data_IF_872262312630
#
_entry.id   IF_872262312630
#
_cell.length_a   1.000
_cell.length_b   1.000
_cell.length_c   1.000
_cell.angle_alpha   90.00
_cell.angle_beta   90.00
_cell.angle_gamma   90.00
#
_symmetry.space_group_name_H-M   'P 1'
#
loop_
_entity.id
_entity.type
_entity.pdbx_description
1 polymer ?
#
# COMPACT_ATOMS: atom_id res chain seq x y z
N UNK A 1 21.83 -2.62 -12.81
CA UNK A 1 21.37 -1.59 -11.61
C UNK A 1 20.25 -2.80 -10.63
N UNK A 2 20.18 -2.23 -9.42
CA UNK A 2 19.48 -2.81 -8.63
C UNK A 2 17.70 -2.73 -8.84
N UNK A 3 16.82 -3.77 -9.16
CA UNK A 3 15.47 -2.78 -9.38
C UNK A 3 15.03 -2.13 -8.41
N UNK A 4 14.26 -1.06 -8.55
CA UNK A 4 13.39 0.06 -7.60
C UNK A 4 12.03 -0.27 -7.73
N UNK A 5 11.23 0.14 -6.73
CA UNK A 5 10.09 -0.12 -6.40
C UNK A 5 9.08 1.31 -5.94
N UNK A 6 8.67 1.96 -6.04
CA UNK A 6 7.53 3.08 -5.61
C UNK A 6 6.48 2.64 -4.45
N UNK A 7 6.27 2.79 -3.40
CA UNK A 7 4.67 2.96 -3.41
C UNK A 7 3.92 4.45 -2.86
N UNK A 8 3.19 4.43 -3.58
CA UNK A 8 2.31 5.74 -3.20
C UNK A 8 0.98 5.59 -2.39
N UNK A 9 1.27 5.33 -0.92
CA UNK A 9 0.27 5.50 -0.09
C UNK A 9 1.29 4.69 1.27
N UNK A 10 0.97 5.74 2.42
CA UNK A 10 1.47 5.67 4.17
C UNK A 10 0.28 4.81 4.92
N UNK A 11 -0.74 3.79 4.42
CA UNK A 11 -1.41 3.53 5.16
C UNK A 11 -1.51 2.12 5.16
N UNK A 12 -2.37 1.27 5.48
CA UNK A 12 -2.02 -0.54 5.77
C UNK A 12 -1.78 -1.30 4.26
N UNK A 13 -2.62 -0.57 3.51
CA UNK A 13 -2.27 -1.57 1.97
C UNK A 13 -0.76 -1.50 1.66
N UNK A 14 -0.18 0.06 1.56
CA UNK A 14 1.24 0.59 1.11
C UNK A 14 1.80 -0.13 2.15
N UNK A 15 1.67 -0.35 3.77
CA UNK A 15 2.43 -0.96 4.43
C UNK A 15 2.76 -2.42 4.45
N UNK A 16 1.89 -3.12 3.94
CA UNK A 16 1.61 -4.68 3.34
C UNK A 16 2.47 -5.19 2.18
N UNK A 17 2.27 -4.40 0.92
CA UNK A 17 3.30 -4.02 0.22
C UNK A 17 4.70 -4.16 0.24
N UNK A 18 5.16 -2.69 1.34
CA UNK A 18 6.27 -2.39 1.72
C UNK A 18 6.76 -3.74 2.22
N UNK A 19 5.92 -5.10 3.60
CA UNK A 19 6.55 -5.75 3.80
C UNK A 19 6.85 -7.14 2.98
N UNK A 20 5.81 -7.31 1.78
CA UNK A 20 5.77 -8.03 1.07
C UNK A 20 7.02 -8.15 -0.22
N UNK A 21 7.28 -6.92 -0.86
CA UNK A 21 8.00 -6.74 -1.57
C UNK A 21 9.97 -6.41 -1.55
N UNK A 22 9.96 -6.58 0.20
CA UNK A 22 11.04 -5.79 1.19
C UNK A 22 11.71 -8.07 1.47
N UNK A 23 10.71 -8.65 1.57
CA UNK A 23 10.82 -10.40 1.07
C UNK A 23 11.34 -10.86 0.70
N UNK A 24 10.16 -10.58 -0.87
CA UNK A 24 10.52 -10.97 -2.12
C UNK A 24 11.35 -10.33 -2.73
N UNK A 25 11.70 -9.50 -2.64
CA UNK A 25 12.84 -8.43 -3.41
C UNK A 25 13.90 -7.65 -2.39
N UNK A 26 14.47 -8.88 -1.65
CA UNK A 26 15.45 -8.50 -0.18
C UNK A 26 16.86 -7.46 -1.23
N UNK A 27 16.68 -7.27 -2.22
CA UNK A 27 18.32 -6.44 -2.63
C UNK A 27 17.80 -5.23 -3.57
N UNK A 28 15.93 -5.67 -4.01
CA UNK A 28 15.69 -3.90 -4.59
C UNK A 28 15.43 -2.77 -3.53
N UNK A 29 15.75 -1.80 -3.97
CA UNK A 29 15.34 -0.39 -3.61
C UNK A 29 14.20 -0.17 -3.48
N UNK A 30 12.96 0.03 -1.88
CA UNK A 30 12.25 0.48 -1.73
C UNK A 30 11.68 1.60 -1.52
N UNK A 31 10.96 2.46 -2.09
CA UNK A 31 10.57 4.02 -1.30
C UNK A 31 9.33 4.07 -1.23
N UNK A 32 8.97 4.77 -0.45
CA UNK A 32 7.68 4.80 0.02
C UNK A 32 6.81 6.50 -0.07
N UNK A 33 5.55 6.82 -0.42
CA UNK A 33 5.44 8.19 -0.75
C UNK A 33 4.06 8.23 0.13
N UNK A 34 4.08 9.25 1.18
CA UNK A 34 3.34 9.29 1.83
C UNK A 34 3.28 10.98 2.11
N UNK A 35 2.31 10.93 2.76
CA UNK A 35 1.29 12.87 3.32
C UNK A 35 1.55 12.59 5.12
N UNK A 36 1.73 11.70 6.00
CA UNK A 36 1.80 11.76 7.20
C UNK A 36 3.11 11.37 8.01
N UNK A 37 3.77 12.24 8.41
CA UNK A 37 5.26 11.47 8.88
C UNK A 37 5.11 10.47 9.86
N UNK A 38 3.84 11.01 10.94
CA UNK A 38 3.74 9.80 11.81
C UNK A 38 3.29 8.10 11.28
N UNK A 39 2.54 7.81 10.53
CA UNK A 39 2.24 6.55 9.12
C UNK A 39 3.78 6.27 8.54
N UNK A 40 4.15 7.19 7.89
CA UNK A 40 5.79 7.23 6.76
C UNK A 40 6.75 6.38 8.35
N UNK A 41 6.71 6.94 9.80
CA UNK A 41 7.73 6.06 10.60
C UNK A 41 7.55 5.13 10.96
N UNK A 42 6.81 4.36 10.40
CA UNK A 42 6.24 2.77 10.71
C UNK A 42 7.27 2.48 9.52
N UNK A 43 7.76 2.91 8.26
CA UNK A 43 8.30 2.06 7.44
C UNK A 43 9.65 2.12 7.29
N UNK A 44 10.41 1.85 8.62
CA UNK A 44 11.62 2.12 9.13
C UNK A 44 12.69 0.75 8.23
N UNK A 45 11.79 -0.02 7.20
CA UNK A 45 12.56 -1.57 6.63
C UNK A 45 12.85 -1.01 5.47
N UNK A 46 12.45 -0.47 4.68
CA UNK A 46 12.89 0.49 3.30
C UNK A 46 13.69 1.53 2.83
N UNK A 47 13.92 1.41 1.83
CA UNK A 47 15.58 2.54 1.86
C UNK A 47 14.75 3.96 2.02
N UNK A 48 13.93 4.59 1.62
CA UNK A 48 13.96 5.66 1.20
C UNK A 48 12.32 5.97 1.93
N UNK A 49 11.60 6.92 2.48
CA UNK A 49 10.96 7.42 2.82
C UNK A 49 10.59 8.85 2.08
N UNK A 50 9.70 9.16 1.72
CA UNK A 50 9.20 11.27 1.06
C UNK A 50 7.77 11.13 1.56
N UNK A 51 7.98 12.55 1.88
CA UNK A 51 6.32 13.05 1.85
C UNK A 51 6.13 13.63 0.09
N UNK A 52 4.57 13.35 0.13
CA UNK A 52 4.50 13.24 -1.26
C UNK A 52 4.67 15.05 -2.06
N UNK A 53 4.96 15.69 -1.35
CA UNK A 53 5.37 17.76 -1.88
C UNK A 53 6.54 17.69 -2.03
N UNK A 54 7.78 16.71 -1.46
CA UNK A 54 9.46 16.79 -1.28
C UNK A 54 9.81 15.77 -2.40
N UNK A 55 9.12 14.92 -3.14
CA UNK A 55 10.28 13.61 -3.94
C UNK A 55 10.98 14.53 -4.91
N UNK A 56 12.04 14.01 -4.90
CA UNK A 56 13.44 14.80 -5.85
C UNK A 56 12.88 14.23 -7.25
N UNK A 57 13.47 15.81 -8.10
CA UNK A 57 12.68 15.71 -9.21
C UNK A 57 13.10 14.77 -10.13
N UNK A 58 14.53 14.33 -9.91
CA UNK A 58 16.27 13.16 -10.26
C UNK A 58 15.29 11.93 -10.24
N UNK A 59 14.73 11.53 -9.05
CA UNK A 59 14.30 10.28 -8.48
C UNK A 59 13.52 9.42 -9.69
N UNK A 60 13.99 8.14 -10.15
CA UNK A 60 13.50 7.15 -10.71
C UNK A 60 13.15 5.97 -10.47
N UNK A 61 11.98 5.51 -10.81
CA UNK A 61 11.34 4.05 -10.05
C UNK A 61 11.01 3.22 -11.41
N UNK A 62 11.06 1.90 -11.11
CA UNK A 62 11.06 0.94 -12.54
C UNK A 62 9.69 0.38 -12.28
N UNK A 63 9.49 0.14 -11.06
CA UNK A 63 8.04 0.00 -10.76
C UNK A 63 7.11 0.54 -9.42
N UNK A 64 6.21 0.34 -10.10
CA UNK A 64 5.06 1.61 -9.26
C UNK A 64 3.74 0.67 -8.57
N UNK A 65 3.66 0.90 -7.63
CA UNK A 65 2.21 0.76 -6.80
C UNK A 65 1.60 1.44 -6.44
N UNK A 66 0.23 2.06 -6.45
CA UNK A 66 -0.74 2.72 -6.42
C UNK A 66 -1.22 2.54 -5.39
N UNK A 67 -1.28 2.71 -3.85
CA UNK A 67 -2.30 2.14 -2.64
C UNK A 67 -2.47 3.65 -1.58
N UNK A 68 -3.01 4.58 -2.65
CA UNK A 68 -3.62 5.66 -1.95
C UNK A 68 -5.23 5.32 -1.51
N UNK A 69 -5.49 4.96 -2.90
CA UNK A 69 -7.58 5.14 -3.09
C UNK A 69 -8.00 6.26 -2.95
N UNK A 70 -9.07 6.19 -2.91
CA UNK A 70 -10.21 7.16 -3.10
C UNK A 70 -9.51 9.27 -3.78
N UNK A 71 -9.97 10.68 -3.06
CA UNK A 71 -9.71 11.68 -3.87
C UNK A 71 -8.22 11.34 -4.11
N UNK A 72 -7.77 10.95 -3.26
CA UNK A 72 -6.23 11.26 -3.32
C UNK A 72 -5.17 10.69 -4.69
N UNK A 73 -5.84 9.36 -5.56
CA UNK A 73 -5.48 8.23 -6.42
C UNK A 73 -5.20 9.16 -7.57
N UNK A 74 -5.69 10.40 -8.13
CA UNK A 74 -5.34 11.13 -8.94
C UNK A 74 -3.97 11.69 -8.92
N UNK A 75 -3.42 12.60 -7.71
CA UNK A 75 -2.24 13.09 -7.67
C UNK A 75 -1.32 11.96 -7.15
N UNK A 76 -1.69 10.83 -6.86
CA UNK A 76 -0.68 9.78 -6.58
C UNK A 76 -0.14 9.33 -7.59
N UNK A 77 -0.86 8.85 -8.25
CA UNK A 77 -1.05 8.22 -10.42
C UNK A 77 -0.45 9.41 -10.91
N UNK A 78 -0.67 10.38 -11.04
CA UNK A 78 0.05 12.16 -11.37
C UNK A 78 1.61 11.85 -11.53
N UNK A 79 2.02 11.77 -9.69
CA UNK A 79 3.08 11.58 -9.69
C UNK A 79 3.92 10.54 -10.07
N UNK A 80 3.30 9.09 -9.48
CA UNK A 80 3.56 7.86 -10.33
C UNK A 80 4.63 8.06 -11.57
N UNK A 81 3.60 8.79 -13.04
CA UNK A 81 4.04 8.89 -14.07
C UNK A 81 5.06 9.51 -14.33
N UNK A 82 5.14 10.51 -13.77
CA UNK A 82 6.34 11.38 -13.64
C UNK A 82 7.45 10.72 -13.66
N UNK A 83 7.47 10.10 -12.22
CA UNK A 83 8.87 9.45 -11.78
C UNK A 83 9.10 8.17 -11.93
N UNK A 84 8.32 7.56 -12.90
CA UNK A 84 8.53 6.10 -13.24
C UNK A 84 9.45 6.09 -14.75
N UNK A 85 10.59 5.09 -14.90
CA UNK A 85 11.24 4.80 -15.70
C UNK A 85 10.19 4.32 -17.21
N UNK A 86 11.30 4.62 -18.33
CA UNK A 86 10.52 4.04 -19.56
C UNK A 86 10.72 2.45 -19.34
N UNK A 87 9.04 1.92 -20.11
CA UNK A 87 9.41 0.33 -19.74
C UNK A 87 8.56 -0.22 -18.48
N UNK A 88 8.66 0.94 -17.30
CA UNK A 88 8.47 0.87 -15.75
C UNK A 88 6.81 -0.01 -15.83
N UNK A 89 6.45 -0.61 -15.03
CA UNK A 89 5.21 -0.96 -14.83
C UNK A 89 4.55 -0.17 -13.31
N UNK A 90 3.29 0.07 -13.27
CA UNK A 90 2.13 0.37 -12.06
C UNK A 90 1.12 -0.35 -11.88
N UNK A 91 1.07 -0.98 -10.91
CA UNK A 91 0.27 -1.98 -10.04
C UNK A 91 -0.95 -0.66 -9.47
N UNK A 92 -2.17 -1.23 -9.86
CA UNK A 92 -3.24 -0.09 -9.65
C UNK A 92 -3.65 -1.03 -8.63
N UNK A 93 -3.81 -0.37 -7.32
CA UNK A 93 -4.38 -1.47 -6.24
C UNK A 93 -5.31 -0.25 -5.21
N UNK A 94 -5.23 0.58 -5.24
CA UNK A 94 -6.04 1.80 -4.85
C UNK A 94 -7.87 1.74 -4.67
N UNK A 95 -8.41 1.81 -3.96
CA UNK A 95 -10.12 1.98 -4.54
C UNK A 95 -10.47 3.36 -4.95
N UNK A 96 -11.04 3.99 -5.83
CA UNK A 96 -11.78 4.71 -6.23
C UNK A 96 -12.69 4.99 -6.59
N UNK A 97 -13.62 5.88 -5.91
CA UNK A 97 -15.14 5.61 -6.44
C UNK A 97 -15.00 5.93 -7.44
N UNK A 98 -14.79 7.17 -8.22
CA UNK A 98 -14.79 8.12 -9.30
C UNK A 98 -13.22 7.36 -10.68
N UNK A 99 -14.00 7.48 -11.69
CA UNK A 99 -12.56 7.26 -12.55
C UNK A 99 -11.68 8.20 -11.88
N UNK A 100 -10.09 7.89 -12.59
CA UNK A 100 -8.59 8.35 -11.96
C UNK A 100 -8.14 8.67 -13.60
N UNK A 101 -8.37 9.76 -13.88
CA UNK A 101 -7.55 10.93 -14.97
C UNK A 101 -6.26 9.97 -15.26
N UNK A 102 -5.80 9.74 -16.39
CA UNK A 102 -4.46 9.09 -16.62
C UNK A 102 -3.78 9.66 -18.23
N UNK A 103 -2.64 10.75 -17.65
CA UNK A 103 -1.84 10.93 -18.76
C UNK A 103 -1.50 9.87 -19.95
N UNK A 104 -2.45 9.72 -20.43
CA UNK A 104 -1.80 8.32 -21.68
C UNK A 104 -0.97 8.50 -22.89
N UNK A 105 -0.61 10.44 -22.97
CA UNK A 105 0.98 10.46 -24.02
C UNK A 105 1.75 9.92 -22.98
N UNK A 106 2.21 10.17 -21.66
CA UNK A 106 3.40 9.65 -21.08
C UNK A 106 3.25 8.18 -20.86
N UNK A 107 2.68 7.42 -21.08
CA UNK A 107 1.60 5.97 -20.75
C UNK A 107 2.33 5.66 -22.09
N UNK A 108 2.21 6.08 -23.20
CA UNK A 108 2.63 6.03 -24.69
C UNK A 108 4.09 6.21 -24.52
N UNK A 109 4.41 7.28 -24.33
CA UNK A 109 5.61 7.97 -24.52
C UNK A 109 6.97 7.20 -23.96
N UNK A 110 6.66 6.77 -22.74
CA UNK A 110 7.23 6.26 -21.45
C UNK A 110 7.13 3.83 -21.81
N UNK A 111 6.34 3.78 -22.29
CA UNK A 111 6.47 2.60 -22.67
C UNK A 111 6.04 1.87 -21.50
N UNK A 112 4.75 2.22 -20.98
CA UNK A 112 4.16 2.31 -19.60
C UNK A 112 3.47 0.64 -19.52
N UNK A 113 3.49 -0.20 -18.78
CA UNK A 113 2.78 -1.33 -18.46
C UNK A 113 1.46 -0.84 -17.06
N UNK A 114 0.37 -0.71 -17.27
CA UNK A 114 -0.47 -0.54 -16.36
C UNK A 114 -1.54 -1.95 -15.78
N UNK A 115 -1.27 -1.93 -14.97
CA UNK A 115 -2.37 -3.61 -14.28
C UNK A 115 -3.53 -3.45 -13.14
N UNK A 116 -4.09 -4.05 -13.09
CA UNK A 116 -5.40 -3.90 -12.10
C UNK A 116 -5.16 -5.37 -11.52
N UNK A 117 -4.93 -5.25 -10.12
CA UNK A 117 -5.64 -6.43 -9.15
C UNK A 117 -6.83 -6.14 -8.06
N UNK A 118 -7.58 -7.32 -8.64
CA UNK A 118 -8.65 -6.81 -7.32
C UNK A 118 -8.99 -8.14 -7.35
N UNK A 119 -10.01 -8.23 -5.59
CA UNK A 119 -10.15 -9.29 -5.23
C UNK A 119 -9.53 -10.72 -5.23
N UNK A 120 -9.96 -11.82 -4.41
CA UNK A 120 -8.79 -12.71 -3.92
C UNK A 120 -9.71 -14.10 -3.69
N UNK A 121 -9.16 -15.29 -4.68
CA UNK A 121 -9.48 -16.47 -4.65
C UNK A 121 -8.74 -17.63 -3.24
N UNK A 122 -9.47 -18.48 -3.32
CA UNK A 122 -8.49 -19.44 -2.44
C UNK A 122 -7.11 -19.78 -2.99
N UNK A 123 -6.73 -19.23 -3.93
CA UNK A 123 -5.20 -19.79 -4.05
C UNK A 123 -4.01 -18.50 -3.89
N UNK A 124 -5.04 -17.25 -3.60
CA UNK A 124 -3.99 -15.85 -2.95
C UNK A 124 -4.14 -16.75 -1.73
N UNK A 125 -5.02 -16.83 -0.49
CA UNK A 125 -5.12 -17.56 0.73
C UNK A 125 -3.96 -18.68 1.14
N UNK A 126 -4.06 -19.43 -0.16
CA UNK A 126 -2.98 -20.82 0.06
C UNK A 126 -1.77 -19.95 -0.12
N UNK A 127 -1.38 -19.12 -0.57
CA UNK A 127 -0.29 -18.31 -0.90
C UNK A 127 0.16 -17.67 0.56
N UNK A 128 -0.90 -16.76 1.06
CA UNK A 128 -0.31 -15.97 2.00
C UNK A 128 -0.02 -17.26 3.53
N UNK A 129 -0.31 -18.24 3.79
CA UNK A 129 -0.46 -19.32 4.54
C UNK A 129 1.15 -19.58 4.56
N UNK A 130 1.13 -19.86 2.95
CA UNK A 130 2.54 -20.91 2.59
C UNK A 130 3.77 -19.13 2.71
N UNK A 131 2.86 -18.05 2.52
CA UNK A 131 4.17 -16.98 2.67
C UNK A 131 4.47 -16.43 4.28
N UNK A 132 3.18 -16.82 5.13
CA UNK A 132 3.77 -17.19 6.79
C UNK A 132 4.34 -18.11 7.38
N UNK A 133 4.47 -19.44 6.62
CA UNK A 133 5.15 -20.47 7.03
C UNK A 133 6.57 -20.26 6.92
N UNK A 134 6.83 -19.39 5.63
CA UNK A 134 8.35 -19.02 4.76
C UNK A 134 9.16 -17.70 5.55
N UNK A 135 8.08 -16.89 6.18
CA UNK A 135 8.56 -15.54 6.53
C UNK A 135 8.07 -15.34 7.85
N UNK A 136 7.84 -15.94 8.91
CA UNK A 136 7.22 -15.98 10.45
C UNK A 136 7.00 -14.20 10.81
N UNK A 137 8.08 -13.54 10.35
CA UNK A 137 8.35 -12.19 11.03
C UNK A 137 7.13 -11.74 10.12
N UNK A 138 7.00 -11.33 9.06
CA UNK A 138 5.83 -10.73 9.14
C UNK A 138 4.25 -10.73 9.65
N UNK A 139 4.20 -12.11 10.42
CA UNK A 139 3.15 -11.77 11.42
C UNK A 139 3.79 -10.89 12.35
N UNK A 140 4.88 -10.88 12.91
CA UNK A 140 4.86 -9.55 13.80
C UNK A 140 4.75 -7.88 13.46
N UNK A 141 5.13 -7.63 12.49
CA UNK A 141 4.86 -6.56 11.25
C UNK A 141 3.69 -6.70 11.11
N UNK A 142 2.71 -7.23 10.43
CA UNK A 142 1.27 -7.09 10.34
C UNK A 142 0.66 -6.76 11.33
N UNK A 143 0.93 -7.58 13.15
CA UNK A 143 0.93 -7.29 14.27
C UNK A 143 0.45 -5.79 14.68
N UNK A 144 1.38 -4.85 13.93
CA UNK A 144 1.62 -3.09 14.28
C UNK A 144 0.20 -2.56 13.34
N UNK A 145 -0.35 -3.66 12.51
CA UNK A 145 -1.59 -3.04 11.90
C UNK A 145 -3.41 -3.59 12.80
N UNK A 146 -3.15 -4.31 13.81
CA UNK A 146 -4.05 -4.47 14.58
C UNK A 146 -4.20 -3.16 15.20
N UNK A 147 -4.82 -2.45 14.40
CA UNK A 147 -5.81 -0.98 15.43
C UNK A 147 -6.41 -1.79 17.03
N UNK A 148 -7.82 -1.42 17.33
CA UNK A 148 -8.32 -0.97 18.29
C UNK A 148 -8.97 -2.61 18.38
N UNK A 149 -9.43 -3.13 19.27
CA UNK A 149 -10.26 -4.46 19.56
C UNK A 149 -11.94 -4.49 20.27
N UNK A 150 -12.51 -4.83 19.59
CA UNK A 150 -13.69 -4.49 20.40
C UNK A 150 -14.17 -5.94 20.75
N UNK A 151 -14.67 -6.21 21.90
CA UNK A 151 -15.28 -7.34 22.46
C UNK A 151 -17.49 -7.29 21.96
N UNK A 152 -17.63 -7.50 20.96
CA UNK A 152 -19.19 -7.61 20.45
C UNK A 152 -20.29 -8.43 21.56
N UNK A 153 -20.58 -7.70 22.14
CA UNK A 153 -22.39 -8.73 22.59
C UNK A 153 -23.42 -7.95 22.23
N UNK A 154 -23.67 -6.79 21.92
CA UNK A 154 -24.34 -6.05 21.45
C UNK A 154 -24.48 -5.54 20.17
N UNK A 155 -25.55 -4.96 19.36
CA UNK A 155 -25.46 -4.03 18.57
C UNK A 155 -24.98 -2.77 18.39
N UNK A 156 -24.80 -2.20 19.43
CA UNK A 156 -24.04 -1.43 20.22
C UNK A 156 -22.36 -1.32 19.48
N UNK A 157 -22.44 -2.34 20.07
CA UNK A 157 -20.93 -2.99 20.03
C UNK A 157 -20.42 -2.70 18.75
N UNK A 158 -21.06 -3.89 17.75
CA UNK A 158 -20.64 -3.27 16.41
C UNK A 158 -20.81 -1.88 15.89
N UNK A 159 -22.18 -1.14 16.33
CA UNK A 159 -21.75 0.33 15.88
C UNK A 159 -20.45 1.12 16.39
N UNK A 160 -20.03 0.44 17.82
CA UNK A 160 -18.65 1.41 18.12
C UNK A 160 -17.66 1.06 17.26
N UNK A 161 -17.87 -0.32 16.68
CA UNK A 161 -16.37 -0.24 16.42
C UNK A 161 -16.50 -0.13 15.16
N UNK A 162 -17.28 0.36 14.02
CA UNK A 162 -17.40 0.84 12.99
C UNK A 162 -17.03 2.40 12.96
N UNK A 163 -17.48 3.23 14.00
CA UNK A 163 -17.20 4.45 14.58
C UNK A 163 -15.81 4.90 14.39
N UNK A 164 -15.15 3.95 15.27
CA UNK A 164 -14.26 3.61 15.78
C UNK A 164 -12.48 3.42 14.24
N UNK A 165 -13.34 2.71 13.62
CA UNK A 165 -12.75 2.28 12.46
C UNK A 165 -12.43 3.38 11.29
N UNK A 166 -14.04 3.98 11.35
CA UNK A 166 -13.64 5.16 10.83
C UNK A 166 -13.02 6.50 10.86
N UNK A 167 -12.76 6.41 12.21
CA UNK A 167 -11.76 7.62 13.04
C UNK A 167 -10.35 7.51 13.07
N UNK A 168 -9.98 6.01 12.88
CA UNK A 168 -8.91 5.74 12.91
C UNK A 168 -8.34 5.69 11.30
N UNK A 169 -6.48 6.17 11.56
CA UNK A 169 -6.07 6.56 9.96
C UNK A 169 -4.97 5.40 10.26
N UNK A 170 -4.34 4.32 10.98
CA UNK A 170 -3.69 3.31 11.14
C UNK A 170 -4.18 1.93 11.72
N UNK A 171 -4.12 1.23 11.52
CA UNK A 171 -4.26 0.05 11.51
C UNK A 171 -6.02 -0.71 11.57
N UNK A 172 -6.35 -1.38 11.65
CA UNK A 172 -8.11 -2.14 11.85
C UNK A 172 -8.59 -2.08 12.96
N UNK A 173 -9.71 -2.08 13.12
CA UNK A 173 -10.48 -2.81 14.43
C UNK A 173 -10.92 -3.89 14.22
N UNK A 174 -10.82 -4.71 14.95
CA UNK A 174 -10.84 -6.19 15.27
C UNK A 174 -12.34 -6.43 16.24
N UNK A 175 -13.25 -6.98 15.68
CA UNK A 175 -14.38 -7.43 16.89
C UNK A 175 -13.86 -8.92 16.60
N UNK A 176 -14.05 -9.48 18.18
CA UNK A 176 -14.17 -10.38 18.96
C UNK A 176 -15.56 -10.58 19.65
N UNK A 177 -15.79 -11.61 18.81
CA UNK A 177 -16.77 -12.15 19.47
C UNK A 177 -17.08 -13.01 20.14
N UNK A 178 -18.11 -12.80 21.27
CA UNK A 178 -17.96 -13.95 22.58
C UNK A 178 -18.81 -14.72 22.16
N UNK A 179 -18.95 -15.62 21.89
CA UNK A 179 -20.13 -16.96 21.41
C UNK A 179 -20.45 -17.64 22.73
#
# INVERSE_FOLDING_TARGET
MKTSFGIWGDGNLGYITAILLRKLYPEAKIYVFGKTDYKLSHFSFVDDIFTVNQIPADLKIDHAFECVGGKGSQVALQQIVEHISPEGSIALLGVSELPVEVNTRLVLEKGLTLIGSSRSGSKDFEQVVDLYRKYPDIVEKLALLKGHEINVCTMQDIVQAFEMDLSTSWGKTVLKWTI
#
